data_IF_785190866362
#
_entry.id   IF_785190866362
#
_cell.length_a   1.000
_cell.length_b   1.000
_cell.length_c   1.000
_cell.angle_alpha   90.00
_cell.angle_beta   90.00
_cell.angle_gamma   90.00
#
_symmetry.space_group_name_H-M   'P 1'
#
loop_
_entity.id
_entity.type
_entity.pdbx_description
1 polymer ?
#
# COMPACT_ATOMS: atom_id res chain seq x y z
N UNK A 1 -4.24 -6.85 2.12
CA UNK A 1 -4.24 -8.03 2.00
C UNK A 1 -4.60 -7.72 0.68
N UNK A 2 -4.06 -9.05 -0.48
CA UNK A 2 -4.48 -8.76 -1.83
C UNK A 2 -3.89 -9.98 -2.51
N UNK A 3 -5.42 -10.42 -3.36
CA UNK A 3 -5.17 -11.98 -3.92
C UNK A 3 -5.41 -11.04 -5.78
N UNK A 4 -4.46 -11.64 -6.26
CA UNK A 4 -4.44 -11.56 -7.95
C UNK A 4 -5.09 -11.88 -8.35
N UNK A 5 -5.95 -12.99 -8.20
CA UNK A 5 -6.61 -13.44 -8.85
C UNK A 5 -8.93 -13.40 -8.26
N UNK A 6 -8.68 -13.01 -7.46
CA UNK A 6 -10.13 -12.35 -6.79
C UNK A 6 -10.80 -13.26 -6.28
N UNK A 7 -10.63 -14.75 -5.63
CA UNK A 7 -11.23 -15.58 -5.32
C UNK A 7 -10.59 -15.66 -3.61
N UNK A 8 -9.80 -14.83 -3.18
CA UNK A 8 -9.44 -15.02 -1.83
C UNK A 8 -8.46 -15.85 -1.43
N UNK A 9 -7.78 -16.39 -0.86
CA UNK A 9 -6.40 -16.47 -0.24
C UNK A 9 -6.97 -18.30 -0.40
N UNK A 10 -7.56 -19.25 -0.75
CA UNK A 10 -7.66 -20.20 -1.00
C UNK A 10 -7.58 -21.11 0.12
N UNK A 11 -8.19 -21.19 1.50
CA UNK A 11 -7.70 -21.15 2.76
C UNK A 11 -6.69 -20.63 3.67
N UNK A 12 -5.69 -20.25 2.62
CA UNK A 12 -4.62 -19.39 3.31
C UNK A 12 -4.89 -18.07 4.35
N UNK A 13 -4.38 -18.05 5.56
CA UNK A 13 -4.55 -16.94 5.99
C UNK A 13 -3.37 -16.29 7.21
N UNK A 14 -3.25 -15.11 7.46
CA UNK A 14 -2.82 -14.50 8.23
C UNK A 14 -3.15 -14.50 9.93
N UNK A 15 -2.75 -15.19 11.08
CA UNK A 15 -2.80 -14.58 12.15
C UNK A 15 -2.42 -13.99 12.82
N UNK A 16 -3.03 -12.87 13.98
CA UNK A 16 -2.70 -12.17 14.44
C UNK A 16 -2.69 -12.30 15.52
N UNK A 17 -1.92 -12.61 16.41
CA UNK A 17 -1.48 -12.11 18.37
C UNK A 17 -1.07 -10.85 18.80
N UNK A 18 -2.16 -10.16 19.65
CA UNK A 18 -1.74 -9.26 20.47
C UNK A 18 -1.53 -9.44 21.87
N UNK A 19 -0.12 -9.09 22.51
CA UNK A 19 0.33 -10.08 23.92
C UNK A 19 0.29 -11.28 23.83
N UNK A 20 0.34 -12.22 22.89
CA UNK A 20 0.01 -13.65 22.82
C UNK A 20 -1.22 -13.87 22.98
N UNK A 21 -1.95 -13.08 22.35
CA UNK A 21 -3.76 -13.41 22.52
C UNK A 21 -4.26 -13.66 20.86
N UNK A 22 -4.75 -14.50 20.43
CA UNK A 22 -5.14 -14.22 18.58
C UNK A 22 -6.42 -13.24 18.87
N UNK A 23 -5.90 -12.34 18.00
CA UNK A 23 -6.89 -11.38 17.64
C UNK A 23 -8.22 -11.90 16.22
N UNK A 24 -7.61 -13.50 15.67
CA UNK A 24 -7.88 -14.10 14.72
C UNK A 24 -7.23 -13.98 13.35
N UNK A 25 -7.93 -14.68 12.45
CA UNK A 25 -7.88 -15.23 10.96
C UNK A 25 -7.98 -14.17 10.00
N UNK A 26 -6.94 -13.69 9.20
CA UNK A 26 -7.54 -12.72 8.42
C UNK A 26 -7.02 -12.75 6.66
N UNK A 27 -7.54 -13.09 5.90
CA UNK A 27 -7.05 -13.13 4.44
C UNK A 27 -7.91 -12.00 3.30
N UNK A 28 -7.09 -12.24 2.16
CA UNK A 28 -8.07 -11.37 1.28
C UNK A 28 -9.23 -11.92 0.70
N UNK A 29 -10.37 -10.95 0.59
CA UNK A 29 -11.81 -11.51 -0.08
C UNK A 29 -11.93 -10.20 -1.29
N UNK A 30 -12.14 -11.55 -2.43
CA UNK A 30 -11.95 -10.70 -4.37
C UNK A 30 -10.14 -10.42 -4.34
N UNK A 31 -10.12 -9.44 -4.68
CA UNK A 31 -8.77 -9.08 -5.19
C UNK A 31 -8.07 -8.73 -3.91
N UNK A 32 -8.63 -8.27 -2.67
CA UNK A 32 -8.20 -7.39 -1.57
C UNK A 32 -9.12 -7.16 -0.37
N UNK A 33 -8.47 -6.96 0.42
CA UNK A 33 -9.45 -6.46 1.72
C UNK A 33 -8.20 -5.95 2.92
N UNK A 34 -9.23 -4.86 3.72
CA UNK A 34 -8.72 -4.17 4.58
C UNK A 34 -8.55 -4.40 6.06
N UNK A 35 -8.41 -4.61 7.01
CA UNK A 35 -8.71 -4.94 8.25
C UNK A 35 -7.39 -3.91 9.45
N UNK A 36 -8.21 -3.41 10.53
CA UNK A 36 -7.26 -2.74 11.64
C UNK A 36 -7.18 -3.52 12.86
N UNK A 37 -6.11 -2.92 13.54
CA UNK A 37 -5.83 -3.65 14.80
C UNK A 37 -5.51 -2.89 15.78
N UNK A 38 -6.58 -2.82 16.61
CA UNK A 38 -6.37 -1.62 17.89
C UNK A 38 -5.10 -1.82 19.05
N UNK A 39 -4.02 -1.37 19.02
CA UNK A 39 -3.16 -1.49 20.13
C UNK A 39 -2.55 -0.14 20.81
N UNK A 40 -2.02 -0.42 21.85
CA UNK A 40 -1.23 0.38 22.71
C UNK A 40 0.25 0.44 22.50
N UNK A 41 0.67 1.34 23.37
CA UNK A 41 2.07 1.81 23.22
C UNK A 41 3.03 0.77 23.78
N UNK A 42 3.62 -0.20 23.51
CA UNK A 42 4.25 -1.50 23.97
C UNK A 42 3.30 -2.74 23.88
N UNK A 43 2.25 -2.62 23.34
CA UNK A 43 1.60 -3.91 22.72
C UNK A 43 2.41 -4.91 21.71
N UNK A 44 2.95 -5.72 21.76
CA UNK A 44 3.09 -6.54 21.00
C UNK A 44 2.77 -7.43 19.98
N UNK A 45 2.74 -7.16 18.81
CA UNK A 45 2.03 -7.94 17.67
C UNK A 45 2.82 -8.73 17.10
N UNK A 46 2.57 -9.72 16.87
CA UNK A 46 3.49 -11.02 16.29
C UNK A 46 1.97 -11.86 15.03
N UNK A 47 2.92 -11.64 14.10
CA UNK A 47 1.88 -12.12 12.45
C UNK A 47 2.44 -13.47 11.99
N UNK A 48 1.54 -14.36 12.22
CA UNK A 48 1.71 -15.73 11.64
C UNK A 48 1.18 -16.38 9.96
N UNK A 49 1.71 -16.81 9.23
CA UNK A 49 1.07 -16.65 8.65
C UNK A 49 0.95 -18.14 7.93
N UNK A 50 -0.05 -18.86 7.78
CA UNK A 50 -0.39 -19.87 7.42
C UNK A 50 -0.88 -20.54 5.95
N UNK A 51 -0.06 -20.77 5.03
CA UNK A 51 -0.59 -21.32 3.78
C UNK A 51 -1.00 -22.00 3.52
N UNK A 52 -2.09 -22.68 2.08
CA UNK A 52 -3.00 -23.50 1.47
C UNK A 52 -2.43 -23.21 0.30
N UNK A 53 -3.40 -23.36 -0.83
CA UNK A 53 -2.88 -23.63 -2.22
C UNK A 53 -2.91 -22.16 -2.94
N UNK A 54 -2.35 -22.28 -3.80
CA UNK A 54 -1.91 -20.71 -4.41
C UNK A 54 -1.38 -19.24 -4.10
N UNK A 55 -0.54 -19.82 -3.23
CA UNK A 55 0.63 -19.01 -2.45
C UNK A 55 1.02 -17.68 -3.59
N UNK A 56 1.29 -18.07 -4.55
CA UNK A 56 1.63 -17.20 -5.33
C UNK A 56 0.94 -15.67 -5.70
N UNK A 57 -0.08 -16.18 -5.21
CA UNK A 57 -1.33 -14.37 -5.36
C UNK A 57 -1.48 -13.81 -4.63
N UNK A 58 -1.26 -14.46 -3.14
CA UNK A 58 -1.52 -13.60 -1.69
C UNK A 58 -0.17 -12.70 -1.96
N UNK A 59 -0.40 -11.73 -1.13
CA UNK A 59 0.56 -10.55 -0.29
C UNK A 59 -0.57 -9.86 0.31
N UNK A 60 0.21 -9.10 1.91
CA UNK A 60 -0.13 -8.41 2.49
C UNK A 60 0.77 -7.34 3.13
N UNK A 61 0.26 -6.38 3.58
CA UNK A 61 1.10 -5.07 3.93
C UNK A 61 0.71 -4.94 5.33
N UNK A 62 1.38 -3.86 6.38
CA UNK A 62 0.74 -3.41 7.39
C UNK A 62 1.52 -2.19 7.55
N UNK A 63 0.51 -0.90 7.66
CA UNK A 63 1.06 0.17 7.67
C UNK A 63 0.57 0.68 9.34
N UNK A 64 1.21 1.46 9.77
CA UNK A 64 1.44 2.11 11.25
C UNK A 64 -0.22 3.64 10.79
N UNK A 65 -0.85 3.46 11.84
CA UNK A 65 -1.70 4.66 11.67
C UNK A 65 -1.77 5.93 11.17
N UNK A 66 -0.08 6.33 10.29
CA UNK A 66 0.10 7.16 10.04
C UNK A 66 0.16 6.99 8.51
N UNK A 67 -0.27 5.56 7.98
CA UNK A 67 0.52 4.84 6.60
C UNK A 67 1.58 5.13 6.36
N UNK A 68 2.48 5.14 7.43
CA UNK A 68 4.00 4.37 7.00
C UNK A 68 3.72 2.61 6.83
N UNK A 69 4.47 2.15 5.89
CA UNK A 69 4.59 1.11 5.57
C UNK A 69 6.14 0.25 7.03
N UNK A 70 4.90 -0.65 7.51
CA UNK A 70 5.77 -1.54 8.76
C UNK A 70 6.45 -2.78 8.13
N UNK A 71 5.70 -3.48 7.54
CA UNK A 71 5.97 -4.46 6.74
C UNK A 71 5.27 -5.19 5.83
N UNK A 72 5.73 -5.87 4.82
CA UNK A 72 5.05 -6.25 3.60
C UNK A 72 5.66 -7.89 3.17
N UNK A 73 4.80 -8.76 2.66
CA UNK A 73 5.17 -10.02 2.37
C UNK A 73 4.32 -10.71 1.20
N UNK A 74 4.82 -11.59 0.75
CA UNK A 74 4.48 -11.75 -0.91
C UNK A 74 4.90 -11.05 -2.00
N UNK A 75 4.65 -11.67 -3.47
CA UNK A 75 4.17 -13.03 -3.13
C UNK A 75 4.51 -13.83 -3.22
N UNK A 76 4.20 -14.88 -2.68
CA UNK A 76 4.26 -16.02 -1.73
C UNK A 76 4.79 -15.85 -0.32
N UNK A 77 4.37 -15.47 0.18
CA UNK A 77 4.58 -15.27 1.79
C UNK A 77 5.17 -16.85 2.48
N UNK A 78 6.07 -16.57 3.31
CA UNK A 78 6.61 -17.55 3.70
C UNK A 78 5.79 -17.97 4.64
N UNK A 79 5.37 -19.79 5.37
CA UNK A 79 4.55 -19.89 6.25
C UNK A 79 5.47 -19.95 7.91
N UNK A 80 4.94 -19.63 8.89
CA UNK A 80 5.59 -19.48 10.09
C UNK A 80 4.90 -18.19 10.84
N UNK A 81 5.96 -17.88 11.93
CA UNK A 81 6.15 -16.18 12.36
C UNK A 81 6.96 -15.69 11.44
N UNK A 82 6.35 -14.32 10.83
CA UNK A 82 6.65 -13.29 9.56
C UNK A 82 6.93 -12.20 10.45
N UNK A 83 6.36 -11.75 11.31
CA UNK A 83 7.04 -10.41 12.40
C UNK A 83 6.59 -10.57 14.17
N UNK A 84 7.27 -10.16 14.34
CA UNK A 84 7.39 -9.24 16.20
C UNK A 84 7.90 -8.16 16.49
N UNK A 85 6.50 -7.17 16.77
CA UNK A 85 7.00 -6.01 17.11
C UNK A 85 6.08 -5.59 18.39
N UNK A 86 6.83 -4.33 18.95
CA UNK A 86 6.30 -3.39 20.14
C UNK A 86 5.72 -2.47 19.22
N UNK A 87 4.43 -2.11 19.81
CA UNK A 87 3.36 -0.98 19.20
C UNK A 87 4.03 0.37 19.59
N UNK A 88 3.66 1.29 18.79
CA UNK A 88 3.99 2.66 18.76
C UNK A 88 2.90 3.46 18.05
N UNK A 89 2.44 4.00 19.37
CA UNK A 89 1.02 4.98 18.83
C UNK A 89 1.28 6.28 18.58
N UNK A 90 2.38 6.76 18.50
CA UNK A 90 2.85 7.64 17.77
C UNK A 90 3.24 7.64 16.81
N UNK A 91 2.60 8.42 15.41
CA UNK A 91 2.68 7.78 14.03
C UNK A 91 3.11 9.29 13.69
N UNK A 92 3.78 9.47 12.69
CA UNK A 92 3.98 10.22 11.75
C UNK A 92 3.58 10.38 10.41
N UNK A 93 2.32 11.06 10.37
CA UNK A 93 1.65 11.10 8.64
C UNK A 93 2.66 11.73 8.21
N UNK A 94 3.19 11.18 7.20
CA UNK A 94 4.12 12.25 5.99
C UNK A 94 2.80 12.20 4.52
N UNK A 95 2.87 13.47 3.96
CA UNK A 95 1.88 13.61 3.64
C UNK A 95 2.34 12.92 1.90
N UNK A 96 1.75 12.47 1.50
CA UNK A 96 2.10 11.45 0.00
C UNK A 96 2.91 10.49 -0.01
N UNK A 97 2.97 9.71 1.43
CA UNK A 97 3.75 8.43 1.65
C UNK A 97 2.85 7.15 1.34
N UNK A 98 1.98 7.70 1.25
CA UNK A 98 0.19 6.42 0.82
C UNK A 98 -0.73 7.13 0.35
N UNK A 99 -1.20 6.00 -0.43
CA UNK A 99 -2.84 6.95 -1.17
C UNK A 99 -3.74 7.27 0.13
N UNK A 100 -3.55 6.90 1.02
CA UNK A 100 -4.37 7.76 2.12
C UNK A 100 -4.05 8.93 2.83
N UNK A 101 -3.07 9.26 2.74
CA UNK A 101 -2.13 10.81 2.97
C UNK A 101 -1.88 11.39 1.27
N UNK A 102 -2.24 11.14 0.23
CA UNK A 102 -1.67 11.60 -0.78
C UNK A 102 -1.79 13.07 -0.77
N UNK A 103 -0.89 13.92 -1.60
CA UNK A 103 -1.12 15.13 -1.57
C UNK A 103 -2.39 16.06 -2.33
N UNK A 104 -3.52 16.38 -1.87
CA UNK A 104 -4.56 16.65 -2.62
C UNK A 104 -4.08 17.70 -4.02
N UNK A 105 -4.30 17.77 -5.35
CA UNK A 105 -3.85 18.42 -6.18
C UNK A 105 -5.03 18.88 -7.53
N UNK A 106 -4.97 19.83 -7.80
CA UNK A 106 -5.77 20.12 -8.68
C UNK A 106 -5.35 20.45 -10.66
N UNK A 107 -6.26 20.46 -11.19
CA UNK A 107 -5.89 20.25 -12.79
C UNK A 107 -5.31 21.87 -13.40
N UNK A 108 -5.21 22.95 -12.42
CA UNK A 108 -4.87 24.35 -12.81
C UNK A 108 -3.58 24.57 -12.02
N UNK A 109 -2.79 23.94 -11.25
CA UNK A 109 -2.03 24.41 -10.74
C UNK A 109 -0.99 22.89 -10.30
N UNK A 110 0.24 23.05 -10.72
CA UNK A 110 1.59 22.13 -10.35
C UNK A 110 1.82 21.99 -9.07
N UNK A 111 1.82 20.66 -8.97
CA UNK A 111 1.95 20.59 -6.88
C UNK A 111 3.47 20.33 -6.92
N UNK A 112 4.02 20.98 -5.90
CA UNK A 112 5.83 20.51 -5.05
C UNK A 112 5.30 19.57 -4.53
N UNK A 113 6.38 18.93 -4.47
CA UNK A 113 6.60 17.35 -3.69
C UNK A 113 7.78 17.06 -3.41
N UNK A 114 8.34 16.94 -2.27
CA UNK A 114 9.71 16.33 -1.70
C UNK A 114 9.33 14.83 -1.69
N UNK A 115 10.17 13.86 -2.02
CA UNK A 115 10.47 12.65 -1.55
C UNK A 115 11.62 12.23 -0.43
N UNK A 116 12.28 12.79 0.18
CA UNK A 116 13.77 12.80 0.38
C UNK A 116 13.43 12.22 2.24
N UNK A 117 12.14 12.05 2.51
CA UNK A 117 11.69 11.79 3.89
C UNK A 117 10.81 10.18 3.09
N UNK A 118 10.16 10.16 1.77
CA UNK A 118 9.35 9.26 1.60
C UNK A 118 9.68 7.81 1.91
N UNK A 119 8.77 6.84 2.56
CA UNK A 119 9.05 5.83 2.67
C UNK A 119 7.98 4.99 1.32
N UNK A 120 8.07 3.94 1.02
CA UNK A 120 7.78 3.16 0.16
C UNK A 120 6.18 2.95 0.50
N UNK A 121 5.33 2.79 -0.44
CA UNK A 121 3.82 2.93 0.01
C UNK A 121 3.65 1.56 -0.20
N UNK A 122 4.47 1.07 -0.14
CA UNK A 122 4.12 -0.54 -0.77
C UNK A 122 3.34 -1.46 -1.82
N UNK A 123 2.79 -0.01 -2.37
CA UNK A 123 2.16 -0.56 -3.43
C UNK A 123 2.85 -0.47 -5.08
N UNK A 124 2.78 -1.57 -6.22
CA UNK A 124 3.96 -1.47 -7.43
C UNK A 124 2.98 -1.10 -7.90
N UNK A 125 3.43 -0.05 -9.27
CA UNK A 125 3.11 0.15 -10.45
C UNK A 125 2.98 -0.74 -11.51
N UNK A 126 4.09 -1.52 -10.99
CA UNK A 126 4.24 -2.90 -12.21
C UNK A 126 4.81 -2.35 -13.15
N UNK A 127 5.25 -1.50 -13.62
CA UNK A 127 6.64 -0.56 -14.56
C UNK A 127 7.29 0.06 -13.93
N UNK A 128 8.08 1.16 -15.18
CA UNK A 128 8.91 2.08 -14.39
C UNK A 128 9.98 1.42 -13.46
N UNK A 129 10.65 0.44 -13.58
CA UNK A 129 11.55 -0.36 -12.77
C UNK A 129 11.79 0.00 -11.27
N UNK A 130 10.31 0.07 -10.82
CA UNK A 130 9.87 0.39 -9.71
C UNK A 130 10.69 -0.32 -8.42
N UNK A 131 11.40 0.92 -7.51
CA UNK A 131 12.64 0.13 -6.43
C UNK A 131 11.90 0.86 -5.17
N UNK A 132 10.81 0.56 -4.62
CA UNK A 132 10.06 0.65 -3.44
C UNK A 132 10.35 1.90 -2.60
N UNK A 133 9.77 3.07 -3.47
CA UNK A 133 10.01 4.85 -3.45
C UNK A 133 8.90 5.29 -4.30
N UNK A 134 7.90 5.51 -3.64
CA UNK A 134 6.85 6.42 -4.67
C UNK A 134 6.11 7.85 -3.87
N UNK A 135 5.37 8.84 -4.11
CA UNK A 135 4.74 9.62 -3.76
C UNK A 135 3.56 10.12 -4.21
N UNK A 136 2.17 9.83 -3.57
CA UNK A 136 0.95 10.04 -3.83
C UNK A 136 0.57 11.06 -3.88
N UNK A 137 -0.15 11.10 -4.83
CA UNK A 137 -1.44 12.34 -5.51
C UNK A 137 -2.87 12.05 -5.42
N UNK A 138 -3.79 13.44 -5.05
CA UNK A 138 -5.26 12.83 -5.22
C UNK A 138 -5.47 13.72 -6.00
N UNK A 139 -6.85 13.68 -7.15
CA UNK A 139 -7.72 14.92 -7.53
C UNK A 139 -9.26 14.38 -7.52
N UNK A 140 -9.91 14.99 -7.79
CA UNK A 140 -11.44 14.74 -8.43
C UNK A 140 -11.28 14.59 -9.81
N UNK A 141 -12.03 13.69 -10.30
CA UNK A 141 -12.23 13.60 -11.67
C UNK A 141 -12.58 15.04 -12.31
N UNK A 142 -11.90 15.62 -13.58
CA UNK A 142 -12.85 16.64 -13.71
C UNK A 142 -14.44 16.34 -14.46
N UNK A 143 -15.21 17.26 -14.86
CA UNK A 143 -16.43 16.75 -15.78
C UNK A 143 -16.54 16.49 -17.16
N UNK A 144 -15.00 16.76 -17.73
CA UNK A 144 -14.29 16.27 -19.04
C UNK A 144 -14.21 14.74 -18.95
N UNK A 145 -14.01 14.41 -17.77
CA UNK A 145 -13.10 12.81 -17.84
C UNK A 145 -12.26 13.06 -18.63
N UNK A 146 -11.33 13.88 -18.68
CA UNK A 146 -10.34 13.79 -19.68
C UNK A 146 -8.97 14.70 -18.67
N UNK A 147 -7.91 13.60 -18.29
CA UNK A 147 -6.82 14.33 -17.32
C UNK A 147 -5.51 14.05 -17.84
N UNK A 148 -4.92 15.35 -18.30
CA UNK A 148 -3.14 15.06 -19.09
C UNK A 148 -2.27 14.92 -17.22
N UNK A 149 -1.45 14.25 -17.47
CA UNK A 149 -0.49 13.91 -15.90
C UNK A 149 1.19 14.21 -16.28
N UNK A 150 1.79 15.53 -15.84
CA UNK A 150 2.85 15.33 -16.37
C UNK A 150 3.97 15.76 -14.97
N UNK A 151 4.94 14.96 -14.99
CA UNK A 151 6.11 15.57 -14.35
C UNK A 151 6.48 16.75 -14.75
N UNK A 152 7.51 18.01 -14.13
CA UNK A 152 8.13 19.07 -14.75
C UNK A 152 9.46 19.08 -14.13
N UNK A 153 10.03 19.82 -14.82
CA UNK A 153 11.68 19.63 -14.07
C UNK A 153 11.99 19.80 -12.73
N UNK A 154 12.60 18.75 -12.24
CA UNK A 154 13.50 19.00 -10.70
C UNK A 154 14.69 18.37 -10.61
N UNK A 155 14.72 17.50 -9.23
CA UNK A 155 15.94 16.38 -8.90
C UNK A 155 16.05 15.57 -9.76
N UNK A 156 14.68 14.68 -9.87
CA UNK A 156 14.20 13.91 -10.06
C UNK A 156 14.60 13.09 -12.22
N UNK A 157 15.72 12.39 -12.32
CA UNK A 157 16.01 12.23 -13.51
C UNK A 157 15.14 11.17 -14.87
N UNK A 158 14.53 10.50 -14.24
CA UNK A 158 13.46 9.33 -14.25
C UNK A 158 12.60 8.79 -13.58
N UNK A 159 11.09 8.98 -14.37
CA UNK A 159 9.90 8.88 -13.43
C UNK A 159 8.97 8.32 -14.14
N UNK A 160 9.03 7.43 -13.46
CA UNK A 160 7.26 6.40 -13.53
C UNK A 160 6.21 6.80 -12.53
N UNK A 161 5.15 7.29 -13.58
CA UNK A 161 3.45 7.81 -13.17
C UNK A 161 2.63 6.91 -13.19
N UNK A 162 1.98 6.23 -11.99
CA UNK A 162 1.23 5.22 -12.20
C UNK A 162 -0.45 6.24 -11.77
N UNK A 163 -1.12 5.36 -12.41
CA UNK A 163 -2.55 6.10 -12.15
C UNK A 163 -3.58 4.88 -11.67
N UNK A 164 -4.56 5.06 -10.22
CA UNK A 164 -4.96 4.73 -9.86
C UNK A 164 -6.53 4.99 -9.47
N UNK A 165 -7.83 4.37 -9.39
CA UNK A 165 -9.08 4.88 -8.80
C UNK A 165 -9.70 3.74 -8.25
N UNK A 166 -10.70 4.13 -6.99
CA UNK A 166 -10.94 3.41 -6.57
C UNK A 166 -12.29 4.36 -5.61
N UNK A 167 -13.01 3.65 -4.45
CA UNK A 167 -14.03 4.25 -3.77
C UNK A 167 -12.79 4.74 -2.99
N UNK A 168 -11.92 4.11 -2.20
CA UNK A 168 -11.13 5.02 -1.01
C UNK A 168 -9.51 4.75 -1.55
N UNK A 169 -8.98 4.99 -0.35
CA UNK A 169 -7.80 5.05 -0.73
C UNK A 169 -7.04 3.13 -0.13
N UNK A 170 -7.62 2.83 -0.48
CA UNK A 170 -7.47 1.27 0.25
C UNK A 170 -7.54 -0.11 -0.87
N UNK A 171 -8.66 0.63 -1.78
CA UNK A 171 -9.16 -0.01 -2.37
C UNK A 171 -9.33 0.19 -4.09
N UNK A 172 -7.58 0.15 -4.37
CA UNK A 172 -7.52 1.21 -5.60
C UNK A 172 -6.79 -0.12 -6.75
N UNK A 173 -7.76 0.44 -7.96
CA UNK A 173 -7.60 -0.50 -9.15
C UNK A 173 -6.48 0.55 -10.00
N UNK A 174 -5.83 -0.24 -10.67
CA UNK A 174 -4.60 0.42 -11.86
C UNK A 174 -5.39 0.75 -12.92
N UNK A 175 -5.48 1.87 -13.42
CA UNK A 175 -5.87 2.39 -14.69
C UNK A 175 -5.00 2.26 -16.12
N UNK A 176 -3.74 2.89 -15.51
CA UNK A 176 -2.27 2.44 -16.35
C UNK A 176 -1.09 3.09 -16.04
N UNK A 177 -0.13 3.03 -16.57
CA UNK A 177 1.36 3.68 -15.69
C UNK A 177 2.34 3.44 -17.18
N UNK A 178 2.83 4.48 -16.86
CA UNK A 178 3.87 4.93 -17.53
C UNK A 178 5.67 5.90 -17.55
N UNK A 179 5.98 5.76 -17.80
CA UNK A 179 7.68 5.84 -17.66
C UNK A 179 8.37 6.93 -18.50
N UNK A 180 8.76 6.78 -19.50
CA UNK A 180 9.38 7.27 -20.85
C UNK A 180 8.42 7.84 -21.74
N UNK A 181 6.91 8.23 -21.93
CA UNK A 181 5.48 8.90 -22.25
C UNK A 181 6.47 8.83 -24.02
N UNK A 182 6.07 8.03 -24.76
CA UNK A 182 5.96 8.08 -26.51
C UNK A 182 4.77 8.99 -27.05
#
# INVERSE_FOLDING_TARGET
>A
MHDMYGDGWNGGFLEIFKNGTSLGHFSASGFGSTSTISMCENDSLRFEYTQADYENENSYELYSPGWQLILKDGPNPLPGTVFNIAGHCDTIDMQGNHPCTAIPIDTTQCALADNTLSAASGINPFCAEYHDGDMWFIMHSPPSGNVSIATDSGSINDTGLAVWTGPDCTSLRELGCDDDAE
#
